data_IF_494464763789
#
_entry.id   IF_494464763789
#
_cell.length_a   1.000
_cell.length_b   1.000
_cell.length_c   1.000
_cell.angle_alpha   90.00
_cell.angle_beta   90.00
_cell.angle_gamma   90.00
#
_symmetry.space_group_name_H-M   'P 1'
#
loop_
_entity.id
_entity.type
_entity.pdbx_description
1 polymer ?
#
# COMPACT_ATOMS: atom_id res chain seq x y z
N UNK A 1 17.42 9.59 -5.73
CA UNK A 1 16.71 8.50 -5.18
C UNK A 1 15.28 7.85 -6.09
N UNK A 2 14.87 6.80 -6.17
CA UNK A 2 14.44 5.90 -7.65
C UNK A 2 13.66 5.28 -6.62
N UNK A 3 12.26 5.57 -7.03
CA UNK A 3 10.92 4.77 -6.99
C UNK A 3 10.77 3.69 -7.85
N UNK A 4 10.67 2.43 -7.98
CA UNK A 4 9.87 1.54 -8.37
C UNK A 4 8.52 1.14 -8.39
N UNK A 5 7.72 0.87 -9.40
CA UNK A 5 6.57 0.92 -9.72
C UNK A 5 6.40 -0.57 -9.98
N UNK A 6 5.39 -1.57 -9.68
CA UNK A 6 5.70 -3.10 -9.82
C UNK A 6 4.14 -3.47 -10.43
N UNK A 7 4.47 -3.58 -11.89
CA UNK A 7 3.33 -3.75 -12.36
C UNK A 7 2.34 -3.02 -12.86
N UNK A 8 2.64 -2.15 -12.94
CA UNK A 8 1.83 -0.57 -13.36
C UNK A 8 0.50 -1.13 -14.20
N UNK A 9 0.50 -2.05 -15.21
CA UNK A 9 -0.40 -2.37 -16.31
C UNK A 9 -1.11 -3.32 -15.93
N UNK A 10 -0.98 -3.73 -14.49
CA UNK A 10 -2.57 -4.40 -14.14
C UNK A 10 -2.35 -4.20 -12.30
N UNK A 11 -1.68 -3.21 -11.59
CA UNK A 11 -1.47 -2.69 -10.18
C UNK A 11 -1.87 -1.48 -10.60
N UNK A 12 -3.19 -0.80 -10.87
CA UNK A 12 -3.25 0.50 -11.16
C UNK A 12 -4.40 1.11 -10.82
N UNK A 13 -5.45 0.11 -10.00
CA UNK A 13 -7.17 0.91 -9.92
C UNK A 13 -6.98 2.09 -8.71
N UNK A 14 -8.35 2.33 -9.00
CA UNK A 14 -8.36 3.73 -8.22
C UNK A 14 -7.56 4.73 -8.47
N UNK A 15 -6.69 4.89 -9.08
CA UNK A 15 -5.66 5.86 -9.36
C UNK A 15 -4.50 5.61 -8.51
N UNK A 16 -4.13 4.79 -7.56
CA UNK A 16 -3.12 4.31 -7.13
C UNK A 16 -1.69 4.95 -7.59
N UNK A 17 -1.64 4.43 -8.55
CA UNK A 17 -0.22 5.52 -9.73
C UNK A 17 0.29 6.50 -9.13
N UNK A 18 -0.84 7.62 -8.68
CA UNK A 18 -0.84 8.73 -8.63
C UNK A 18 -0.19 9.06 -6.90
N UNK A 19 -0.20 7.87 -6.33
CA UNK A 19 0.97 8.02 -4.91
C UNK A 19 2.33 8.26 -5.42
N UNK A 20 3.02 7.57 -6.65
CA UNK A 20 3.78 7.83 -6.82
C UNK A 20 4.49 8.88 -8.01
N UNK A 21 3.78 9.70 -8.78
CA UNK A 21 3.97 10.76 -9.81
C UNK A 21 3.49 11.93 -8.32
N UNK A 22 2.97 11.91 -7.83
CA UNK A 22 3.01 12.99 -6.37
C UNK A 22 4.04 12.98 -5.78
N UNK A 23 4.93 11.88 -5.55
CA UNK A 23 6.17 12.16 -4.92
C UNK A 23 6.81 12.71 -5.94
N UNK A 24 7.09 11.95 -7.15
CA UNK A 24 7.80 12.93 -8.41
C UNK A 24 7.67 14.66 -8.27
N UNK A 25 6.82 14.53 -8.01
CA UNK A 25 5.78 15.95 -8.10
C UNK A 25 6.42 16.78 -7.17
N UNK A 26 6.65 16.44 -6.15
CA UNK A 26 6.98 16.70 -4.82
C UNK A 26 8.77 16.74 -4.44
N UNK A 27 9.33 16.33 -5.62
CA UNK A 27 11.01 15.79 -5.71
C UNK A 27 10.88 15.23 -7.28
N UNK A 28 11.53 16.61 -8.06
CA UNK A 28 11.85 16.31 -9.32
C UNK A 28 13.11 15.78 -9.53
N UNK A 29 13.96 15.35 -9.10
CA UNK A 29 14.84 14.26 -8.59
C UNK A 29 14.69 12.82 -8.86
N UNK A 30 13.46 12.61 -8.23
CA UNK A 30 12.98 11.28 -7.80
C UNK A 30 12.79 10.69 -9.63
N UNK A 31 13.33 9.36 -9.43
CA UNK A 31 13.59 8.37 -10.55
C UNK A 31 12.15 7.52 -10.28
N UNK A 32 11.53 7.10 -11.64
CA UNK A 32 10.54 6.14 -11.53
C UNK A 32 10.99 5.45 -12.70
N UNK A 33 11.03 4.06 -12.25
CA UNK A 33 11.29 3.17 -12.79
C UNK A 33 10.05 1.85 -12.80
N UNK A 34 9.48 1.64 -13.93
CA UNK A 34 8.57 0.90 -13.98
C UNK A 34 8.75 -0.79 -14.62
N UNK A 35 8.35 -1.73 -13.62
CA UNK A 35 9.04 -3.51 -13.96
C UNK A 35 7.44 -4.01 -14.57
N UNK A 36 7.51 -4.63 -15.32
CA UNK A 36 6.48 -5.15 -15.85
C UNK A 36 5.99 -6.73 -15.67
N UNK A 37 5.35 -7.46 -15.45
CA UNK A 37 5.44 -8.46 -15.19
C UNK A 37 5.95 -9.80 -16.10
N UNK A 38 6.72 -9.54 -16.90
CA UNK A 38 7.45 -10.27 -17.40
C UNK A 38 9.05 -9.64 -16.81
N UNK A 39 9.22 -8.73 -16.49
CA UNK A 39 10.79 -8.31 -16.41
C UNK A 39 11.39 -8.60 -14.76
N UNK A 40 12.69 -9.16 -14.75
CA UNK A 40 13.12 -8.98 -13.51
C UNK A 40 13.04 -7.27 -12.62
N UNK A 41 12.43 -7.48 -11.26
CA UNK A 41 12.32 -6.39 -10.30
C UNK A 41 13.87 -5.46 -10.23
N UNK A 42 13.80 -4.04 -10.43
CA UNK A 42 14.70 -3.45 -10.29
C UNK A 42 15.27 -3.55 -9.09
N UNK A 43 14.14 -3.32 -8.19
CA UNK A 43 14.75 -3.24 -6.55
C UNK A 43 15.96 -4.41 -6.37
N UNK A 44 15.82 -5.54 -7.13
CA UNK A 44 16.65 -6.62 -6.82
C UNK A 44 18.31 -6.26 -6.71
N UNK A 45 18.16 -5.50 -7.80
CA UNK A 45 19.92 -5.33 -7.99
C UNK A 45 20.32 -3.95 -7.59
N UNK A 46 19.91 -3.16 -6.70
CA UNK A 46 19.88 -1.98 -5.72
C UNK A 46 19.94 -0.80 -6.37
N UNK A 47 19.81 0.32 -5.52
CA UNK A 47 19.64 1.73 -5.83
C UNK A 47 18.15 1.90 -6.01
N UNK A 48 16.82 1.57 -5.33
CA UNK A 48 15.81 1.52 -5.58
C UNK A 48 15.45 1.90 -4.01
N UNK A 49 15.43 2.80 -3.56
CA UNK A 49 14.99 3.65 -2.68
C UNK A 49 12.99 3.12 -1.90
N UNK A 50 12.60 3.28 -2.80
CA UNK A 50 11.16 2.78 -2.76
C UNK A 50 10.55 1.98 -3.71
N UNK A 51 9.92 0.60 -3.36
CA UNK A 51 8.71 -0.26 -4.26
C UNK A 51 7.54 0.10 -3.50
N UNK A 52 6.54 0.62 -5.23
CA UNK A 52 5.44 0.85 -4.66
C UNK A 52 4.35 -0.24 -5.56
N UNK A 53 3.07 -0.86 -4.62
CA UNK A 53 2.69 -1.75 -6.06
C UNK A 53 0.99 -1.23 -5.27
N UNK A 54 0.28 -1.07 -6.41
CA UNK A 54 -1.03 -0.61 -6.01
C UNK A 54 -2.39 -1.53 -6.48
N UNK A 55 -3.61 -1.59 -6.02
CA UNK A 55 -4.89 -2.15 -6.40
C UNK A 55 -3.92 -2.69 -7.41
N UNK A 56 -5.02 -4.05 -7.72
CA UNK A 56 -5.34 -4.72 -8.90
C UNK A 56 -6.67 -5.42 -9.07
N UNK A 57 -7.61 -6.20 -9.96
CA UNK A 57 -7.79 -7.11 -10.20
C UNK A 57 -8.25 -8.40 -9.45
N UNK A 58 -9.01 -9.10 -9.11
CA UNK A 58 -8.76 -10.55 -8.51
C UNK A 58 -8.25 -11.21 -9.64
N UNK A 59 -7.73 -11.07 -10.72
CA UNK A 59 -7.06 -11.88 -11.56
C UNK A 59 -5.53 -11.46 -11.77
N UNK A 60 -5.34 -9.68 -11.52
CA UNK A 60 -4.62 -9.55 -11.21
C UNK A 60 -3.61 -9.76 -9.98
N UNK A 61 -4.16 -10.26 -9.28
CA UNK A 61 -3.48 -10.54 -7.87
C UNK A 61 -2.64 -11.80 -8.09
N UNK A 62 -3.27 -13.06 -9.14
CA UNK A 62 -2.70 -14.27 -9.18
C UNK A 62 -1.05 -13.84 -10.01
N UNK A 63 -1.70 -12.86 -10.86
CA UNK A 63 -0.67 -12.52 -12.10
C UNK A 63 0.98 -11.74 -11.09
N UNK A 64 0.55 -11.09 -10.55
CA UNK A 64 1.30 -10.11 -9.39
C UNK A 64 2.23 -11.51 -8.38
N UNK A 65 1.25 -12.15 -8.13
CA UNK A 65 1.81 -13.31 -6.73
C UNK A 65 2.85 -13.85 -7.86
N UNK A 66 2.61 -14.44 -8.91
CA UNK A 66 3.39 -15.18 -9.64
C UNK A 66 4.80 -14.88 -10.14
N UNK A 67 4.56 -13.41 -10.42
CA UNK A 67 5.54 -12.79 -10.85
C UNK A 67 6.24 -12.55 -9.93
N UNK A 68 6.25 -12.50 -8.53
CA UNK A 68 6.79 -12.24 -7.68
C UNK A 68 7.19 -13.22 -6.98
N UNK A 69 6.93 -14.82 -7.01
CA UNK A 69 7.16 -15.47 -6.60
C UNK A 69 8.93 -16.37 -6.21
N UNK A 70 9.69 -15.76 -7.51
CA UNK A 70 10.86 -16.40 -7.99
C UNK A 70 11.79 -15.65 -7.23
N UNK A 71 11.07 -14.37 -6.44
CA UNK A 71 11.87 -13.20 -5.87
C UNK A 71 11.72 -13.37 -4.46
N UNK A 72 10.89 -13.84 -3.78
CA UNK A 72 10.06 -13.91 -2.18
C UNK A 72 11.26 -14.09 -1.35
N UNK A 73 12.26 -14.60 -1.43
CA UNK A 73 13.16 -14.74 -0.05
C UNK A 73 13.98 -13.49 -0.21
N UNK A 74 14.39 -12.78 -1.83
CA UNK A 74 14.82 -11.49 -1.77
C UNK A 74 14.50 -10.77 -1.39
N UNK A 75 12.75 -10.79 -1.79
CA UNK A 75 11.81 -9.58 -1.34
C UNK A 75 11.52 -9.72 0.55
N UNK A 76 11.72 -10.39 0.96
CA UNK A 76 11.77 -10.74 2.50
C UNK A 76 12.74 -9.77 3.23
N UNK A 77 14.13 -10.37 2.60
CA UNK A 77 15.46 -9.99 3.01
C UNK A 77 15.50 -8.58 2.74
N UNK A 78 14.78 -7.81 2.22
CA UNK A 78 14.88 -6.92 1.96
C UNK A 78 14.62 -5.45 2.63
N UNK A 79 13.10 -6.13 2.62
CA UNK A 79 11.96 -5.82 3.63
C UNK A 79 12.44 -5.61 5.32
N UNK A 80 13.47 -6.80 6.25
CA UNK A 80 13.46 -6.41 6.77
C UNK A 80 15.14 -6.12 6.96
N UNK A 81 15.91 -5.89 5.88
CA UNK A 81 16.78 -4.75 5.60
C UNK A 81 16.65 -3.23 5.76
N UNK A 82 14.91 -2.89 5.98
CA UNK A 82 14.78 -1.69 5.93
C UNK A 82 14.19 -1.23 4.41
N UNK A 83 14.43 -1.68 3.45
CA UNK A 83 13.63 -0.86 2.18
C UNK A 83 12.43 -0.96 2.62
N UNK A 84 12.18 0.04 1.74
CA UNK A 84 10.69 0.87 1.81
C UNK A 84 10.07 0.33 0.43
N UNK A 85 9.00 -0.61 1.15
CA UNK A 85 7.65 -1.15 0.12
C UNK A 85 6.37 -0.54 0.95
N UNK A 86 5.96 -0.06 0.18
CA UNK A 86 4.28 0.51 0.24
C UNK A 86 3.48 -0.15 -0.88
N UNK A 87 2.36 -1.19 -0.05
CA UNK A 87 1.49 -1.95 -1.16
C UNK A 87 0.59 -1.50 -0.59
N UNK A 88 -0.58 -0.95 -1.84
CA UNK A 88 -1.81 -0.06 -1.53
C UNK A 88 -3.11 -1.08 -2.00
N UNK A 89 -4.37 -0.82 -1.65
CA UNK A 89 -5.32 -1.75 -1.99
C UNK A 89 -5.29 -3.47 -1.40
N UNK A 90 -5.92 -3.77 -2.32
CA UNK A 90 -5.14 -5.50 -1.92
C UNK A 90 -4.13 -5.80 -2.58
N UNK A 91 -3.42 -5.15 -2.91
CA UNK A 91 -2.39 -5.59 -3.01
C UNK A 91 -1.45 -6.18 -1.74
N UNK A 92 -1.60 -5.56 -0.58
CA UNK A 92 -1.81 -6.24 0.58
C UNK A 92 -1.63 -8.13 0.60
N UNK A 93 -2.75 -8.52 0.13
CA UNK A 93 -2.98 -9.97 -0.06
C UNK A 93 -1.78 -10.67 -0.63
N UNK A 94 -1.35 -10.35 -1.53
CA UNK A 94 -0.75 -11.17 -2.70
C UNK A 94 0.92 -10.74 -1.34
N UNK A 95 0.92 -10.66 -0.45
CA UNK A 95 2.07 -10.62 1.11
C UNK A 95 2.03 -11.71 1.93
N UNK A 96 0.35 -11.77 2.00
CA UNK A 96 0.06 -13.16 3.15
C UNK A 96 0.36 -14.17 2.57
N UNK A 97 -0.52 -15.61 3.17
CA UNK A 97 -0.21 -16.70 3.01
C UNK A 97 -1.20 -17.33 1.49
N UNK A 98 -2.58 -16.69 1.65
CA UNK A 98 -2.81 -17.29 0.52
C UNK A 98 -4.15 -15.93 0.48
N UNK A 99 -4.89 -16.29 -0.55
CA UNK A 99 -6.16 -15.31 -0.78
C UNK A 99 -7.36 -16.66 -1.12
N UNK A 100 -8.14 -16.78 -0.30
CA UNK A 100 -9.48 -17.36 -0.60
C UNK A 100 -10.70 -17.03 -0.70
N UNK A 101 -11.71 -17.37 -1.67
CA UNK A 101 -12.20 -16.64 -2.73
C UNK A 101 -13.54 -17.63 -2.88
N UNK A 102 -15.17 -17.19 -2.37
CA UNK A 102 -15.88 -18.35 -2.44
C UNK A 102 -16.31 -17.95 -4.37
N UNK A 103 -15.76 -16.99 -5.13
CA UNK A 103 -15.80 -17.84 -6.63
C UNK A 103 -14.45 -17.99 -6.90
N UNK A 104 -13.47 -17.91 -7.07
CA UNK A 104 -12.32 -18.10 -7.71
C UNK A 104 -11.35 -19.20 -6.72
N UNK A 105 -10.75 -19.72 -7.71
CA UNK A 105 -9.65 -20.94 -6.65
C UNK A 105 -8.50 -19.93 -6.14
N UNK A 106 -8.41 -20.70 -4.95
CA UNK A 106 -7.69 -20.19 -4.06
C UNK A 106 -5.95 -19.83 -4.84
N UNK A 107 -5.40 -18.58 -4.31
CA UNK A 107 -4.22 -17.84 -4.38
C UNK A 107 -3.47 -17.88 -3.58
N UNK A 108 -1.99 -18.90 -3.79
CA UNK A 108 -0.88 -18.62 -3.09
C UNK A 108 -0.11 -17.38 -3.01
N UNK A 109 -0.08 -16.70 -1.36
CA UNK A 109 0.73 -15.52 -1.51
C UNK A 109 2.05 -15.58 -1.31
N UNK A 110 2.66 -14.86 -1.23
CA UNK A 110 4.24 -14.77 -0.96
C UNK A 110 4.31 -15.35 0.39
N UNK A 111 3.42 -15.06 1.70
CA UNK A 111 3.88 -15.83 2.95
C UNK A 111 4.70 -15.04 3.47
N UNK A 112 5.16 -13.93 2.87
CA UNK A 112 5.92 -12.62 3.85
C UNK A 112 4.92 -11.82 4.92
N UNK A 113 3.68 -12.22 4.97
CA UNK A 113 3.01 -11.85 6.44
C UNK A 113 1.97 -13.19 6.88
N UNK A 114 1.95 -13.52 8.25
CA UNK A 114 1.45 -14.43 8.69
C UNK A 114 -0.26 -14.32 8.85
N UNK A 115 -0.73 -13.82 7.61
CA UNK A 115 -2.03 -13.70 7.19
C UNK A 115 -2.82 -14.57 5.96
N UNK A 116 -4.34 -14.85 6.37
CA UNK A 116 -4.55 -14.97 5.29
C UNK A 116 -6.17 -14.17 5.15
N UNK A 117 -6.41 -13.80 3.16
CA UNK A 117 -7.39 -13.14 2.95
C UNK A 117 -8.64 -13.87 2.96
N UNK A 118 -9.70 -13.40 3.21
CA UNK A 118 -10.72 -14.13 2.74
C UNK A 118 -12.12 -13.28 1.72
N UNK A 119 -12.45 -13.52 0.53
CA UNK A 119 -13.03 -12.66 -0.48
C UNK A 119 -14.81 -13.44 -0.43
N UNK A 120 -15.20 -12.36 -0.38
CA UNK A 120 -16.70 -12.74 -0.86
C UNK A 120 -17.30 -11.71 -2.23
N UNK A 121 -16.74 -12.09 -3.16
CA UNK A 121 -17.30 -11.63 -4.32
C UNK A 121 -18.82 -10.80 -4.43
N UNK A 122 -19.58 -11.22 -4.25
CA UNK A 122 -21.15 -10.62 -4.18
C UNK A 122 -21.12 -9.59 -3.04
N UNK A 123 -20.39 -9.50 -1.91
CA UNK A 123 -20.16 -8.65 -0.74
C UNK A 123 -19.06 -7.65 -0.79
N UNK A 124 -19.10 -6.33 -1.53
CA UNK A 124 -18.31 -5.09 -1.69
C UNK A 124 -18.21 -4.54 -0.47
N UNK A 125 -17.33 -4.46 0.19
CA UNK A 125 -17.35 -3.64 1.33
C UNK A 125 -16.70 -1.87 1.17
N UNK A 126 -17.43 -0.46 1.37
CA UNK A 126 -17.32 0.60 1.08
C UNK A 126 -17.16 1.00 2.65
N UNK A 127 -16.21 2.22 2.88
CA UNK A 127 -15.96 2.65 3.90
C UNK A 127 -15.01 3.91 3.85
N UNK A 128 -15.27 4.95 4.96
CA UNK A 128 -14.69 5.84 4.81
C UNK A 128 -13.49 5.05 6.25
N UNK A 129 -12.38 5.65 6.34
CA UNK A 129 -11.57 5.29 7.38
C UNK A 129 -11.00 6.40 7.95
N UNK A 130 -10.82 6.69 9.11
CA UNK A 130 -9.83 7.39 10.62
C UNK A 130 -8.93 6.63 11.25
N UNK A 131 -7.78 6.53 11.37
CA UNK A 131 -6.81 6.20 12.04
C UNK A 131 -5.37 7.44 12.70
N UNK A 132 -4.74 6.33 13.08
CA UNK A 132 -3.22 7.65 13.50
C UNK A 132 -1.96 6.26 12.91
N UNK A 133 -1.17 7.22 12.43
CA UNK A 133 0.21 6.80 12.20
C UNK A 133 0.75 7.27 12.99
N UNK A 134 1.26 7.03 14.33
CA UNK A 134 2.15 7.86 15.75
C UNK A 134 0.61 9.02 16.00
N UNK A 135 1.26 9.92 15.84
CA UNK A 135 0.80 11.39 15.99
C UNK A 135 -0.24 11.73 15.27
N UNK A 136 0.21 11.75 13.57
CA UNK A 136 -0.59 12.19 12.58
C UNK A 136 -2.14 10.97 12.12
N UNK A 137 -3.13 11.61 12.11
CA UNK A 137 -4.02 11.38 11.83
C UNK A 137 -4.08 11.26 10.05
N UNK A 138 -4.63 9.67 10.41
CA UNK A 138 -4.67 9.10 8.50
C UNK A 138 -5.86 8.86 7.78
N UNK A 139 -6.33 9.56 7.46
CA UNK A 139 -8.07 9.25 6.73
C UNK A 139 -7.86 8.50 4.89
N UNK A 140 -8.80 7.67 5.04
CA UNK A 140 -8.48 7.39 3.77
C UNK A 140 -10.03 6.79 3.54
N UNK A 141 -10.01 5.38 2.28
CA UNK A 141 -10.98 4.93 1.80
C UNK A 141 -10.98 3.45 1.18
N UNK A 142 -11.92 2.44 1.61
CA UNK A 142 -11.74 1.68 1.28
C UNK A 142 -12.80 1.16 0.19
N UNK A 143 -12.43 0.15 -0.43
CA UNK A 143 -13.09 -0.30 -1.52
C UNK A 143 -12.80 -1.85 -2.17
N UNK A 144 -13.25 -2.97 -1.02
CA UNK A 144 -12.57 -4.39 -1.34
C UNK A 144 -13.67 -5.50 -1.24
N UNK A 145 -13.68 -6.19 -1.92
CA UNK A 145 -13.96 -7.63 -1.55
C UNK A 145 -13.99 -8.11 -0.41
N UNK A 146 -12.85 -8.37 0.36
CA UNK A 146 -12.41 -9.28 1.38
C UNK A 146 -11.62 -8.75 2.28
N UNK A 147 -11.28 -8.86 3.14
CA UNK A 147 -10.42 -8.81 4.82
C UNK A 147 -9.47 -9.69 4.30
N UNK A 148 -8.08 -9.51 5.60
CA UNK A 148 -7.39 -9.98 5.85
C UNK A 148 -6.99 -10.24 7.38
N UNK A 149 -7.00 -11.88 7.67
CA UNK A 149 -6.99 -11.97 9.34
C UNK A 149 -5.31 -12.64 9.23
N UNK A 150 -4.93 -12.58 10.40
CA UNK A 150 -3.81 -13.05 10.74
C UNK A 150 -3.02 -12.14 12.02
N UNK A 151 -1.96 -12.45 12.33
CA UNK A 151 -0.95 -11.92 13.17
C UNK A 151 0.00 -10.77 12.84
N UNK A 152 0.23 -9.97 13.45
CA UNK A 152 1.08 -8.40 12.65
C UNK A 152 1.27 -7.49 13.63
N UNK A 153 1.90 -6.43 13.39
CA UNK A 153 1.77 -5.22 13.28
C UNK A 153 0.82 -4.73 12.61
N UNK A 154 0.25 -3.68 12.96
CA UNK A 154 -0.98 -3.19 12.71
C UNK A 154 -0.27 -1.84 11.56
N UNK A 155 -0.29 -1.27 10.24
CA UNK A 155 0.18 -0.31 10.31
C UNK A 155 -0.54 1.12 10.71
N UNK A 156 -1.39 1.38 10.83
CA UNK A 156 -2.23 2.17 11.67
C UNK A 156 -3.34 1.66 12.54
N UNK A 157 -3.31 2.48 13.68
CA UNK A 157 -4.17 2.11 14.51
C UNK A 157 -5.63 2.80 14.10
N UNK A 158 -6.76 2.44 14.03
CA UNK A 158 -7.70 2.48 13.72
C UNK A 158 -8.96 3.30 14.84
N UNK A 159 -9.23 4.49 14.56
CA UNK A 159 -10.16 5.50 15.37
C UNK A 159 -11.80 5.59 14.60
N UNK A 160 -11.76 5.60 13.65
CA UNK A 160 -13.28 5.17 13.67
C UNK A 160 -13.34 4.50 11.79
N UNK A 161 -13.99 3.81 11.47
CA UNK A 161 -14.35 2.81 10.44
C UNK A 161 -14.03 0.75 10.78
N UNK A 162 -13.08 0.30 9.96
CA UNK A 162 -13.07 -1.23 10.44
C UNK A 162 -11.60 -1.67 9.74
N UNK A 163 -10.70 -1.98 10.64
CA UNK A 163 -9.65 -2.40 10.04
C UNK A 163 -9.51 -3.59 9.09
N UNK A 164 -8.28 -3.99 8.71
CA UNK A 164 -7.71 -5.24 8.09
C UNK A 164 -8.41 -6.19 7.80
N UNK A 165 -9.10 -7.12 8.98
CA UNK A 165 -9.91 -7.89 9.29
C UNK A 165 -11.29 -7.45 9.06
N UNK A 166 -11.90 -6.27 8.96
CA UNK A 166 -12.99 -5.80 8.80
C UNK A 166 -13.83 -5.36 10.12
N UNK A 167 -12.94 -5.39 11.22
CA UNK A 167 -13.41 -5.68 12.23
C UNK A 167 -13.56 -3.81 13.00
N UNK A 168 -14.58 -3.18 14.14
CA UNK A 168 -14.15 -2.12 14.36
C UNK A 168 -12.89 -2.48 15.47
N UNK A 169 -12.22 -1.73 15.44
CA UNK A 169 -11.33 -1.35 16.50
C UNK A 169 -9.94 -2.27 16.20
N UNK A 170 -9.89 -3.19 15.20
CA UNK A 170 -8.63 -4.04 14.83
C UNK A 170 -7.70 -2.51 14.02
N UNK A 171 -6.45 -3.01 14.28
CA UNK A 171 -5.41 -2.02 12.80
C UNK A 171 -6.23 -1.96 11.76
N UNK A 172 -5.11 -1.38 11.10
CA UNK A 172 -5.45 -1.28 9.17
C UNK A 172 -4.21 -1.53 8.94
N UNK A 173 -4.12 -2.12 8.18
CA UNK A 173 -3.26 -2.53 7.53
C UNK A 173 -1.87 -3.27 7.90
N UNK A 174 -0.84 -3.76 7.70
CA UNK A 174 0.26 -4.26 7.90
C UNK A 174 1.79 -3.59 7.87
N UNK A 175 2.49 -3.71 9.44
CA UNK A 175 4.22 -3.04 8.96
C UNK A 175 5.19 -3.98 9.45
N UNK A 176 5.97 -4.36 8.99
CA UNK A 176 7.16 -4.96 8.95
C UNK A 176 8.20 -4.56 7.85
N UNK A 177 9.34 -4.25 9.10
CA UNK A 177 10.61 -3.77 8.21
C UNK A 177 10.58 -2.31 7.66
N UNK A 178 10.60 -2.42 6.58
CA UNK A 178 10.54 -1.40 5.67
C UNK A 178 9.48 -1.75 4.68
N UNK A 179 8.48 -2.63 5.12
CA UNK A 179 7.08 -3.10 4.42
C UNK A 179 6.11 -2.16 5.29
N UNK A 180 5.61 -1.25 4.67
CA UNK A 180 3.74 -0.73 4.54
C UNK A 180 2.88 -0.83 3.81
N UNK A 181 1.94 -1.78 3.77
CA UNK A 181 0.69 -2.50 3.46
C UNK A 181 -0.51 -2.27 3.90
N UNK A 182 -1.37 -1.45 3.25
CA UNK A 182 -2.75 -0.83 3.79
C UNK A 182 -3.78 -1.39 2.60
N UNK A 183 -5.01 -1.49 3.28
CA UNK A 183 -6.35 -1.68 2.21
C UNK A 183 -6.81 0.12 1.68
N UNK A 184 -6.45 1.27 2.68
CA UNK A 184 -6.45 2.27 2.22
C UNK A 184 -6.77 2.62 0.32
N UNK A 185 -7.26 3.37 -0.16
CA UNK A 185 -7.00 3.71 -1.69
C UNK A 185 -7.11 5.16 -1.94
N UNK A 186 -7.28 5.66 -2.94
CA UNK A 186 -8.00 6.85 -3.26
C UNK A 186 -6.94 8.00 -3.27
N UNK A 187 -5.71 8.34 -3.69
CA UNK A 187 -4.48 8.02 -3.53
C UNK A 187 -4.14 8.66 -2.03
N UNK A 188 -3.40 7.30 -1.51
CA UNK A 188 -3.26 7.23 0.28
C UNK A 188 -2.04 9.02 0.05
N UNK A 189 -1.02 8.92 -0.33
CA UNK A 189 0.07 10.03 0.04
C UNK A 189 -0.86 11.89 0.07
N UNK A 190 -1.69 11.31 -1.26
CA UNK A 190 -2.01 12.69 -1.69
C UNK A 190 -3.16 13.30 -0.55
N UNK A 191 -4.11 12.25 0.28
CA UNK A 191 -4.96 12.16 1.07
C UNK A 191 -4.65 13.04 2.38
N UNK A 192 -3.14 12.45 2.56
CA UNK A 192 -2.52 12.27 3.56
C UNK A 192 -1.06 13.37 3.88
N UNK A 193 -1.39 14.24 3.02
CA UNK A 193 -0.20 15.25 3.30
C UNK A 193 1.17 15.31 4.24
N UNK A 194 0.72 15.01 5.41
CA UNK A 194 1.94 14.63 7.02
C UNK A 194 2.54 13.55 6.94
N UNK A 195 1.92 12.09 5.73
CA UNK A 195 2.90 10.99 5.77
C UNK A 195 3.06 11.22 4.63
N UNK A 196 2.92 11.86 3.59
CA UNK A 196 3.28 11.91 2.45
C UNK A 196 5.07 12.99 2.88
N UNK A 197 4.98 13.75 3.45
CA UNK A 197 6.30 14.28 3.97
C UNK A 197 7.11 13.77 4.91
N UNK A 198 6.31 12.36 5.55
CA UNK A 198 7.23 11.63 6.59
C UNK A 198 8.13 10.68 5.63
N UNK A 199 7.42 9.99 4.49
CA UNK A 199 7.99 9.19 3.49
C UNK A 199 9.12 9.84 3.09
N UNK A 200 8.68 11.16 2.15
CA UNK A 200 10.00 11.96 1.63
C UNK A 200 11.16 11.79 2.72
N UNK A 201 10.68 12.05 4.07
CA UNK A 201 11.90 11.84 5.08
C UNK A 201 12.81 10.95 5.01
N UNK A 202 11.97 9.64 4.81
CA UNK A 202 12.25 8.45 4.92
C UNK A 202 13.09 7.69 3.67
N UNK A 203 12.56 8.42 2.55
CA UNK A 203 13.49 8.06 1.28
C UNK A 203 14.56 8.71 1.40
N UNK A 204 14.93 9.52 2.47
CA UNK A 204 16.05 10.96 2.50
C UNK A 204 16.04 12.01 1.22
N UNK A 205 14.86 12.13 0.96
CA UNK A 205 15.13 13.51 -0.07
C UNK A 205 15.29 14.48 0.92
N UNK A 206 16.12 15.54 0.21
CA UNK A 206 16.57 17.16 0.37
C UNK A 206 15.60 17.97 1.39
N UNK A 207 14.34 17.62 0.64
CA UNK A 207 13.12 18.54 1.07
C UNK A 207 12.09 17.87 1.20
N UNK A 208 10.88 18.04 1.98
CA UNK A 208 10.13 17.27 2.51
C UNK A 208 8.63 18.41 1.74
N UNK A 209 9.42 19.29 0.97
CA UNK A 209 8.12 20.56 1.01
C UNK A 209 7.19 19.56 -0.65
N UNK A 210 5.73 20.31 -0.24
CA UNK A 210 4.86 19.26 -1.18
C UNK A 210 4.25 20.06 -2.05
N UNK A 211 4.09 19.93 -3.77
CA UNK A 211 3.26 20.39 -4.50
C UNK A 211 1.84 20.44 -3.91
N UNK A 212 2.00 22.58 -4.48
CA UNK A 212 0.27 22.66 -3.82
C UNK A 212 0.02 22.23 -2.23
N UNK A 213 1.22 22.33 -1.68
CA UNK A 213 1.28 22.27 -0.04
C UNK A 213 -0.13 23.06 0.71
N UNK A 214 -0.46 23.88 0.26
CA UNK A 214 -1.57 24.80 1.45
C UNK A 214 -2.96 24.01 0.57
N UNK A 215 -3.41 23.63 -0.90
CA UNK A 215 -4.28 23.10 -0.93
C UNK A 215 -4.95 21.76 -0.49
N UNK A 216 -3.67 21.24 -0.51
CA UNK A 216 -3.68 19.55 0.25
C UNK A 216 -3.61 19.57 1.23
N UNK A 217 -3.11 20.27 2.40
CA UNK A 217 -3.56 20.41 3.79
C UNK A 217 -4.21 20.94 4.09
N UNK A 218 -5.09 21.75 3.33
CA UNK A 218 -6.18 22.60 3.78
C UNK A 218 -7.69 21.02 3.18
N UNK A 219 -7.55 20.44 2.11
CA UNK A 219 -8.51 19.34 1.92
C UNK A 219 -8.46 18.67 2.96
N UNK A 220 -7.52 17.76 3.79
CA UNK A 220 -6.40 17.32 4.52
C UNK A 220 -7.41 17.23 5.82
N UNK A 221 -7.41 18.87 6.21
CA UNK A 221 -7.74 19.19 7.73
C UNK A 221 -9.50 19.30 7.39
N UNK A 222 -10.17 19.58 6.47
CA UNK A 222 -11.35 19.37 6.13
C UNK A 222 -12.06 17.80 6.30
N UNK A 223 -11.53 16.84 5.77
CA UNK A 223 -11.79 15.61 5.66
C UNK A 223 -11.30 15.31 7.01
N UNK A 224 -10.49 14.88 7.75
CA UNK A 224 -10.19 14.86 9.42
C UNK A 224 -11.31 15.66 10.14
N UNK A 225 -11.74 16.48 9.64
CA UNK A 225 -13.12 17.53 10.76
C UNK A 225 -14.29 16.67 10.37
N UNK A 226 -14.20 16.58 9.08
CA UNK A 226 -15.66 15.38 8.60
C UNK A 226 -15.94 14.04 8.78
N UNK A 227 -14.75 13.13 9.09
CA UNK A 227 -14.79 11.83 9.21
C UNK A 227 -14.50 11.79 10.64
N UNK A 228 -14.14 12.37 11.50
CA UNK A 228 -13.47 12.68 12.63
C UNK A 228 -15.34 12.86 13.67
#
# INVERSE_FOLDING_TARGET
MRAEILFPEVCNLYGDLQNIYYLKRCCPELEIVETDLKSRPAFLDGDVTLVFMGSTTEQGLQLAADALRPYRDAIAERIDAGQLFLATGNALDILGDAIDSDAAPRIEGLGLLPTRAEYHMMQRHNSYYVGKFGEMDIVGFKSLFGHSHGMGEALFDTVKGVGRDGQENSGEGFRRGGLMATYLIGPLLILNPPLCKWLLREMGAVSDALAFEDAAMDSYRKRVAEFM
#
